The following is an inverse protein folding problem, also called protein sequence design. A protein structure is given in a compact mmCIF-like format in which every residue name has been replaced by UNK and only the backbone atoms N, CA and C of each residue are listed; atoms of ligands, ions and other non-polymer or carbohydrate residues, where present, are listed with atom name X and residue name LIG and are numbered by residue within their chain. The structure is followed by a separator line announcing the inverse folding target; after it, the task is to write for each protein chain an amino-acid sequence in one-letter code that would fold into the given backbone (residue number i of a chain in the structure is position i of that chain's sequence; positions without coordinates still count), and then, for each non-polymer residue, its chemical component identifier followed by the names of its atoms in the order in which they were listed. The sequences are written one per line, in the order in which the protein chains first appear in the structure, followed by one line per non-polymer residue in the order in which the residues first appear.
data_IF_288876885080
#
_entry.id   IF_288876885080
#
_cell.length_a   1.000
_cell.length_b   1.000
_cell.length_c   1.000
_cell.angle_alpha   90.00
_cell.angle_beta   90.00
_cell.angle_gamma   90.00
#
_symmetry.space_group_name_H-M   'P 1'
#
loop_
_entity.id
_entity.type
_entity.pdbx_description
1 polymer ?
#
# COMPACT_ATOMS: atom_id res chain seq x y z
N UNK A 1 -28.20 -34.75 3.84
CA UNK A 1 -27.51 -33.56 2.92
C UNK A 1 -27.57 -32.04 3.25
N UNK A 2 -27.11 -31.59 3.76
CA UNK A 2 -27.20 -29.59 4.37
C UNK A 2 -26.27 -29.36 3.32
N UNK A 3 -26.82 -28.25 2.74
CA UNK A 3 -26.04 -27.73 1.42
C UNK A 3 -25.13 -26.98 2.29
N UNK A 4 -23.29 -26.86 2.30
CA UNK A 4 -23.01 -25.76 2.78
C UNK A 4 -22.82 -24.33 2.52
N UNK A 5 -23.58 -23.67 3.23
CA UNK A 5 -23.64 -22.14 3.07
C UNK A 5 -22.40 -21.67 2.96
N UNK A 6 -21.81 -20.98 1.65
CA UNK A 6 -20.45 -20.62 1.71
C UNK A 6 -20.84 -19.07 2.46
N UNK A 7 -19.96 -19.18 3.87
CA UNK A 7 -19.62 -18.09 4.20
C UNK A 7 -18.52 -17.06 3.70
N UNK A 8 -19.31 -15.99 2.53
CA UNK A 8 -18.30 -14.88 1.91
C UNK A 8 -17.76 -14.29 2.86
N UNK A 9 -17.40 -14.58 4.34
CA UNK A 9 -16.86 -13.60 5.52
C UNK A 9 -15.37 -13.65 4.90
N UNK A 10 -15.25 -12.92 3.73
CA UNK A 10 -14.30 -12.15 3.49
C UNK A 10 -13.22 -12.68 4.68
N UNK A 11 -11.85 -13.44 4.18
CA UNK A 11 -10.94 -13.89 5.54
C UNK A 11 -10.10 -12.65 5.92
N UNK A 12 -10.25 -11.60 6.76
CA UNK A 12 -9.60 -10.65 7.50
C UNK A 12 -8.89 -11.04 8.03
N UNK A 13 -7.42 -11.49 7.49
CA UNK A 13 -6.30 -11.50 8.56
C UNK A 13 -6.02 -10.59 9.47
N UNK A 14 -5.77 -10.77 10.45
CA UNK A 14 -5.00 -9.94 11.33
C UNK A 14 -3.52 -9.76 11.33
N UNK A 15 -3.27 -8.58 10.41
CA UNK A 15 -1.37 -7.80 10.30
C UNK A 15 -1.19 -7.33 11.55
N UNK A 16 0.21 -7.85 11.87
CA UNK A 16 0.93 -6.84 12.86
C UNK A 16 2.23 -6.78 12.49
N UNK A 17 2.12 -5.86 12.02
CA UNK A 17 3.55 -4.48 11.40
C UNK A 17 4.46 -3.95 12.53
N UNK A 18 5.32 -3.56 12.37
CA UNK A 18 6.29 -2.91 13.09
C UNK A 18 6.63 -1.51 12.10
N UNK A 19 6.17 -0.38 12.03
CA UNK A 19 6.08 0.71 11.89
C UNK A 19 7.03 2.05 12.77
N UNK A 20 7.96 2.69 12.09
CA UNK A 20 8.94 4.10 12.88
C UNK A 20 7.65 5.26 13.50
N UNK A 21 8.17 6.14 13.98
CA UNK A 21 7.39 7.17 14.80
C UNK A 21 6.84 8.00 13.10
N UNK A 22 8.05 8.40 12.26
CA UNK A 22 7.73 9.05 10.97
C UNK A 22 6.83 8.20 10.44
N UNK A 23 6.66 6.83 10.08
CA UNK A 23 5.80 6.02 8.95
C UNK A 23 4.33 6.58 9.44
N UNK A 24 4.00 6.11 10.70
CA UNK A 24 3.08 6.65 12.08
C UNK A 24 2.28 8.05 11.35
N UNK A 25 3.13 9.13 11.77
CA UNK A 25 2.86 10.17 11.71
C UNK A 25 2.36 10.19 9.71
N UNK A 26 2.96 9.73 8.75
CA UNK A 26 2.78 9.65 7.89
C UNK A 26 1.44 9.61 7.42
N UNK A 27 0.66 8.25 8.10
CA UNK A 27 -0.54 7.76 7.87
C UNK A 27 -1.69 8.15 8.07
N UNK A 28 -0.94 9.49 9.64
CA UNK A 28 -2.05 9.81 10.23
C UNK A 28 -2.17 11.07 9.81
N UNK A 29 -0.92 11.81 8.95
CA UNK A 29 -1.35 12.94 7.33
C UNK A 29 -2.60 12.72 6.39
N UNK A 30 -2.16 11.82 5.89
CA UNK A 30 -3.01 10.90 5.31
C UNK A 30 -4.54 11.46 5.62
N UNK A 31 -4.27 10.39 6.90
CA UNK A 31 -6.48 10.12 7.15
C UNK A 31 -7.05 11.86 7.60
N UNK A 32 -5.91 12.54 8.48
CA UNK A 32 -6.11 14.26 8.69
C UNK A 32 -6.82 15.16 7.12
N UNK A 33 -5.82 14.58 6.15
CA UNK A 33 -5.48 15.27 4.82
C UNK A 33 -7.20 14.86 4.25
N UNK A 34 -7.61 13.47 3.86
CA UNK A 34 -8.66 13.40 3.50
C UNK A 34 -9.85 13.70 4.88
N UNK A 35 -9.97 13.91 5.67
CA UNK A 35 -10.71 14.50 7.01
C UNK A 35 -11.08 15.75 6.87
N UNK A 36 -9.82 16.81 6.73
CA UNK A 36 -10.36 17.98 6.32
C UNK A 36 -10.61 18.26 4.82
N UNK A 37 -10.36 17.79 3.35
CA UNK A 37 -10.36 17.73 2.32
C UNK A 37 -11.63 17.23 1.87
N UNK A 38 -12.34 15.88 2.46
CA UNK A 38 -13.25 14.84 2.20
C UNK A 38 -14.24 15.42 3.03
N UNK A 39 -14.44 15.46 4.37
CA UNK A 39 -15.28 14.95 5.55
C UNK A 39 -14.98 13.61 6.19
N UNK A 40 -14.47 12.77 5.05
CA UNK A 40 -14.48 11.19 5.47
C UNK A 40 -13.15 11.00 6.63
N UNK A 41 -13.22 10.18 7.67
CA UNK A 41 -12.18 9.64 8.32
C UNK A 41 -11.72 8.56 7.56
N UNK A 42 -10.54 8.38 7.25
CA UNK A 42 -9.87 7.42 6.90
C UNK A 42 -8.77 6.72 8.00
N UNK A 43 -9.30 5.33 8.66
CA UNK A 43 -8.30 4.53 9.34
C UNK A 43 -7.25 4.29 9.18
N UNK A 44 -6.02 4.36 9.65
CA UNK A 44 -4.78 3.56 9.54
C UNK A 44 -4.82 2.33 8.51
N UNK A 45 -6.01 1.32 9.13
CA UNK A 45 -6.20 0.43 8.37
C UNK A 45 -6.59 0.88 7.06
N UNK A 46 -7.65 1.48 7.07
CA UNK A 46 -8.04 1.96 5.45
C UNK A 46 -7.19 2.25 4.38
N UNK A 47 -6.33 3.24 5.12
CA UNK A 47 -5.02 3.24 4.22
C UNK A 47 -4.32 2.09 3.53
N UNK A 48 -3.89 1.45 4.65
CA UNK A 48 -3.05 0.34 4.25
C UNK A 48 -3.78 -0.40 3.31
N UNK A 49 -4.74 -0.43 3.71
CA UNK A 49 -5.55 -2.11 2.45
C UNK A 49 -5.71 -1.30 1.26
N UNK A 50 -6.18 -0.24 1.17
CA UNK A 50 -6.00 0.64 -0.14
C UNK A 50 -4.57 0.73 -0.80
N UNK A 51 -3.70 0.99 0.00
CA UNK A 51 -2.64 1.00 -0.82
C UNK A 51 -2.05 -0.41 -0.78
N UNK A 52 -2.18 -1.35 -0.64
CA UNK A 52 -1.93 -2.58 -0.86
C UNK A 52 -2.88 -2.89 -2.45
N UNK A 53 -4.33 -2.70 -1.96
CA UNK A 53 -5.18 -2.86 -3.12
C UNK A 53 -4.68 -2.18 -4.76
N UNK A 54 -4.48 -1.00 -4.37
CA UNK A 54 -3.68 -0.28 -5.08
C UNK A 54 -2.14 -1.08 -6.12
N UNK A 55 -1.70 -1.09 -5.07
CA UNK A 55 -0.38 -2.04 -5.75
C UNK A 55 -0.55 -3.34 -6.46
N UNK A 56 -1.53 -4.05 -6.14
CA UNK A 56 -2.46 -5.31 -6.32
C UNK A 56 -2.70 -5.18 -7.81
N UNK A 57 -3.70 -3.64 -7.76
CA UNK A 57 -4.31 -3.43 -9.47
C UNK A 57 -2.58 -2.64 -10.48
N UNK A 58 -1.56 -2.22 -9.56
CA UNK A 58 -0.86 -1.71 -10.55
C UNK A 58 0.16 -3.20 -10.79
N UNK A 59 -0.21 -4.30 -10.91
CA UNK A 59 0.38 -5.44 -11.15
C UNK A 59 1.87 -5.12 -10.62
N UNK A 60 2.05 -4.69 -9.27
CA UNK A 60 3.60 -5.07 -8.69
C UNK A 60 3.87 -6.47 -8.13
N UNK A 61 4.64 -7.24 -8.97
CA UNK A 61 4.88 -8.74 -8.44
C UNK A 61 6.14 -8.46 -7.37
N UNK A 62 6.03 -9.67 -6.86
CA UNK A 62 7.31 -9.69 -5.95
C UNK A 62 8.32 -10.73 -6.69
N UNK A 63 8.11 -11.52 -8.14
CA UNK A 63 8.98 -12.04 -9.26
C UNK A 63 10.58 -11.47 -9.01
N UNK A 64 11.44 -12.31 -8.46
CA UNK A 64 12.91 -11.43 -8.22
C UNK A 64 13.08 -10.59 -7.56
N UNK A 65 12.80 -10.48 -6.27
CA UNK A 65 12.92 -9.26 -5.17
C UNK A 65 13.98 -10.06 -4.24
N UNK A 66 14.63 -9.87 -3.74
CA UNK A 66 15.50 -10.05 -2.42
C UNK A 66 15.49 -9.23 -1.54
N UNK A 67 15.58 -7.63 -1.57
CA UNK A 67 15.57 -7.06 -0.29
C UNK A 67 14.47 -5.69 -0.56
N UNK A 68 13.93 -5.40 0.54
CA UNK A 68 13.11 -4.44 1.08
C UNK A 68 13.28 -3.18 -0.25
N UNK A 69 14.65 -3.06 -0.74
CA UNK A 69 14.84 -1.52 -1.46
C UNK A 69 14.55 -2.01 -2.69
N UNK A 70 14.97 -3.29 -3.13
CA UNK A 70 14.54 -3.45 -4.46
C UNK A 70 12.65 -3.71 -4.61
N UNK A 71 12.67 -3.94 -4.00
CA UNK A 71 11.07 -3.58 -3.79
C UNK A 71 10.74 -2.35 -3.89
N UNK A 72 10.89 -1.54 -3.05
CA UNK A 72 10.67 0.09 -3.37
C UNK A 72 10.76 0.49 -4.24
N UNK A 73 12.04 0.13 -5.23
CA UNK A 73 12.77 0.51 -6.11
C UNK A 73 11.54 0.45 -7.72
N UNK A 74 11.29 -0.82 -7.30
CA UNK A 74 10.34 -1.57 -8.69
C UNK A 74 8.59 -1.22 -8.26
N UNK A 75 8.09 -0.75 -6.52
CA UNK A 75 7.10 0.26 -6.75
C UNK A 75 7.26 1.55 -7.56
N UNK A 76 8.27 2.38 -7.55
CA UNK A 76 7.94 3.39 -7.70
C UNK A 76 8.32 3.48 -9.22
N UNK A 77 9.11 2.49 -10.08
CA UNK A 77 8.92 2.57 -11.36
C UNK A 77 7.58 1.84 -11.98
N UNK A 78 7.11 1.29 -11.10
CA UNK A 78 6.05 1.20 -11.50
C UNK A 78 4.57 2.24 -11.51
N UNK A 79 4.62 2.85 -10.22
CA UNK A 79 4.05 4.57 -10.35
C UNK A 79 4.24 5.67 -11.64
N UNK A 80 5.43 4.94 -12.08
CA UNK A 80 5.70 6.08 -12.72
C UNK A 80 6.39 7.39 -12.67
N UNK A 81 6.99 6.96 -11.34
CA UNK A 81 7.41 8.05 -10.50
C UNK A 81 9.12 7.98 -10.68
N UNK A 82 9.81 7.19 -11.73
CA UNK A 82 11.00 7.46 -12.42
C UNK A 82 11.69 9.04 -12.12
N UNK A 83 12.04 9.60 -11.06
CA UNK A 83 12.72 10.65 -11.32
C UNK A 83 13.74 10.31 -12.71
N UNK A 84 13.17 10.64 -13.81
CA UNK A 84 14.32 11.28 -15.09
C UNK A 84 14.56 12.28 -14.65
N UNK A 85 15.42 12.32 -14.07
CA UNK A 85 17.01 13.19 -13.73
C UNK A 85 18.19 12.55 -13.31
N UNK A 86 18.69 12.85 -14.14
CA UNK A 86 20.52 12.64 -14.78
C UNK A 86 20.77 11.13 -14.39
N UNK A 87 21.33 11.02 -15.73
CA UNK A 87 22.79 10.52 -16.33
C UNK A 87 22.66 10.53 -17.87
N UNK A 88 22.92 11.08 -18.60
CA UNK A 88 24.17 11.44 -19.86
C UNK A 88 23.78 12.69 -20.37
N UNK A 89 25.07 13.65 -19.95
CA UNK A 89 26.43 13.23 -19.86
C UNK A 89 27.41 12.47 -20.62
N UNK A 90 26.77 12.93 -22.04
CA UNK A 90 27.95 13.07 -23.17
C UNK A 90 27.72 13.87 -24.17
#
# INVERSE_FOLDING_TARGET
MEPNMLNDDKDLHRVITLLNREQIDYLDKIGKDALFSSGIKLSRTKIISAMVDAFRKAGVGGQGIKTKDEFQEKLLHSLGLDTHQAKKAC
#
